data_IF_025261321474
#
_entry.id   IF_025261321474
#
_cell.length_a   1.000
_cell.length_b   1.000
_cell.length_c   1.000
_cell.angle_alpha   90.00
_cell.angle_beta   90.00
_cell.angle_gamma   90.00
#
_symmetry.space_group_name_H-M   'P 1'
#
loop_
_entity.id
_entity.type
_entity.pdbx_description
1 polymer ?
#
# COMPACT_ATOMS: atom_id res chain seq x y z
N UNK A 1 22.91 2.19 17.84
CA UNK A 1 22.81 2.42 16.62
C UNK A 1 24.12 2.93 16.14
N UNK A 2 25.24 2.85 16.33
CA UNK A 2 26.77 3.66 16.12
C UNK A 2 27.04 3.75 14.74
N UNK A 3 26.53 2.91 14.33
CA UNK A 3 26.66 2.69 12.55
C UNK A 3 25.74 3.91 11.78
N UNK A 4 24.59 4.27 12.46
CA UNK A 4 23.83 5.51 11.55
C UNK A 4 24.41 6.66 11.71
N UNK A 5 24.87 6.89 12.63
CA UNK A 5 25.28 8.30 13.29
C UNK A 5 27.12 8.22 11.85
N UNK A 6 27.67 7.84 12.19
CA UNK A 6 28.81 7.64 10.85
C UNK A 6 28.20 7.68 9.06
N UNK A 7 27.22 7.27 8.73
CA UNK A 7 26.52 7.50 8.29
C UNK A 7 25.57 8.84 7.33
N UNK A 8 25.18 9.18 9.03
CA UNK A 8 24.84 11.10 8.48
C UNK A 8 25.79 11.70 7.36
N UNK A 9 26.95 11.99 7.45
CA UNK A 9 27.48 13.07 6.37
C UNK A 9 27.00 12.11 4.77
N UNK A 10 27.26 11.21 5.12
CA UNK A 10 26.93 10.36 3.50
C UNK A 10 25.64 10.56 3.23
N UNK A 11 24.43 10.68 4.17
CA UNK A 11 23.07 11.12 3.35
C UNK A 11 22.64 12.26 3.38
N UNK A 12 23.44 13.19 4.14
CA UNK A 12 23.54 14.80 4.00
C UNK A 12 24.06 14.77 2.90
N UNK A 13 25.11 14.69 2.35
CA UNK A 13 25.38 14.72 1.09
C UNK A 13 24.28 14.29 -0.03
N UNK A 14 23.43 13.52 -0.10
CA UNK A 14 22.76 13.27 -0.98
C UNK A 14 21.46 14.05 -1.01
N UNK A 15 21.52 15.09 -0.21
CA UNK A 15 20.35 15.84 0.45
C UNK A 15 19.82 16.67 -0.96
N UNK A 16 20.62 17.06 -1.59
CA UNK A 16 20.08 17.69 -3.09
C UNK A 16 19.46 16.93 -3.87
N UNK A 17 19.08 15.46 -4.04
CA UNK A 17 19.66 14.61 -4.49
C UNK A 17 17.95 14.38 -4.67
N UNK A 18 17.61 13.26 -5.39
CA UNK A 18 16.09 12.41 -5.31
C UNK A 18 16.20 11.73 -4.49
N UNK A 19 17.23 11.37 -3.64
CA UNK A 19 17.81 10.17 -2.48
C UNK A 19 16.48 10.53 -1.59
N UNK A 20 15.81 11.77 -1.14
CA UNK A 20 15.36 11.99 -0.15
C UNK A 20 14.10 12.23 -0.52
N UNK A 21 13.37 12.68 -1.80
CA UNK A 21 12.06 12.39 -2.33
C UNK A 21 11.82 10.40 -2.38
N UNK A 22 13.01 9.96 -2.49
CA UNK A 22 12.67 8.72 -2.56
C UNK A 22 12.44 7.84 -1.19
N UNK A 23 13.28 8.44 -0.41
CA UNK A 23 13.15 7.77 1.26
C UNK A 23 11.87 8.01 1.56
N UNK A 24 11.50 9.33 1.18
CA UNK A 24 9.90 9.60 2.19
C UNK A 24 8.83 8.55 1.09
N UNK A 25 9.10 8.63 -0.36
CA UNK A 25 7.76 7.74 -0.94
C UNK A 25 7.93 6.51 -0.80
N UNK A 26 9.50 5.88 -0.67
CA UNK A 26 9.80 4.38 -0.57
C UNK A 26 8.17 3.93 0.53
N UNK A 27 8.51 4.94 1.78
CA UNK A 27 7.80 4.26 3.01
C UNK A 27 6.00 4.26 2.14
N UNK A 28 5.33 4.88 1.82
CA UNK A 28 4.00 4.97 1.13
C UNK A 28 4.09 3.90 0.05
N UNK A 29 4.75 4.07 -0.87
CA UNK A 29 4.95 2.18 -2.17
C UNK A 29 4.73 1.34 -0.94
N UNK A 30 5.30 1.04 -0.31
CA UNK A 30 5.29 -0.21 1.20
C UNK A 30 4.09 -0.47 1.41
N UNK A 31 3.34 0.70 2.12
CA UNK A 31 2.36 0.62 2.66
C UNK A 31 0.87 0.39 1.93
N UNK A 32 1.25 1.55 0.71
CA UNK A 32 -0.20 0.88 -0.56
C UNK A 32 0.17 -0.07 -0.99
N UNK A 33 1.23 -1.33 -1.01
CA UNK A 33 1.46 -2.63 -1.77
C UNK A 33 1.15 -3.34 -0.96
N UNK A 34 1.47 -3.10 0.40
CA UNK A 34 1.04 -3.99 1.35
C UNK A 34 -0.74 -4.30 1.32
N UNK A 35 -0.89 -3.01 1.44
CA UNK A 35 -2.91 -2.68 1.55
C UNK A 35 -3.45 -3.22 0.69
N UNK A 36 -2.82 -3.20 -0.49
CA UNK A 36 -3.31 -3.59 -1.80
C UNK A 36 -3.55 -5.25 -2.26
N UNK A 37 -2.33 -5.67 -1.52
CA UNK A 37 -1.63 -6.98 -1.27
C UNK A 37 -2.92 -7.87 -0.63
N UNK A 38 -3.44 -6.92 0.68
CA UNK A 38 -4.35 -7.65 1.62
C UNK A 38 -5.63 -7.73 1.03
N UNK A 39 -6.15 -6.68 0.39
CA UNK A 39 -7.37 -6.82 -0.37
C UNK A 39 -7.27 -7.40 -1.39
N UNK A 40 -6.60 -7.55 -2.69
CA UNK A 40 -6.55 -8.83 -3.39
C UNK A 40 -6.84 -10.39 -2.59
N UNK A 41 -5.82 -10.61 -1.88
CA UNK A 41 -5.91 -11.93 -0.89
C UNK A 41 -7.50 -12.29 -0.82
N UNK A 42 -8.04 -11.16 0.07
CA UNK A 42 -9.40 -10.88 0.86
C UNK A 42 -10.75 -11.42 -0.22
N UNK A 43 -10.51 -10.43 -1.14
CA UNK A 43 -11.55 -10.89 -2.50
C UNK A 43 -11.28 -12.08 -2.94
N UNK A 44 -10.08 -12.62 -3.48
CA UNK A 44 -10.02 -13.97 -3.86
C UNK A 44 -10.59 -14.90 -3.13
N UNK A 45 -10.24 -14.99 -1.90
CA UNK A 45 -10.84 -15.79 -0.85
C UNK A 45 -11.73 -15.69 -0.61
N UNK A 46 -12.77 -14.49 -0.70
CA UNK A 46 -14.19 -14.15 -0.77
C UNK A 46 -15.15 -15.17 -1.87
N UNK A 47 -14.44 -14.29 -3.02
CA UNK A 47 -15.12 -14.79 -4.60
C UNK A 47 -14.60 -16.77 -4.16
N UNK A 48 -13.77 -17.27 -3.90
CA UNK A 48 -13.32 -18.64 -3.76
C UNK A 48 -14.07 -19.32 -3.19
N UNK A 49 -14.53 -18.91 -2.20
CA UNK A 49 -15.03 -19.59 -0.94
C UNK A 49 -16.77 -19.52 -1.00
N UNK A 50 -17.11 -18.56 -1.26
CA UNK A 50 -18.22 -18.14 -1.33
C UNK A 50 -19.51 -18.35 -2.84
N UNK A 51 -18.66 -18.18 -4.29
CA UNK A 51 -18.83 -17.90 -5.20
C UNK A 51 -18.07 -18.45 -6.08
N UNK A 52 -17.89 -20.27 -6.09
CA UNK A 52 -16.97 -20.97 -6.32
C UNK A 52 -17.54 -21.16 -8.03
N UNK A 53 -18.52 -21.27 -8.26
CA UNK A 53 -18.98 -20.98 -10.06
C UNK A 53 -19.22 -19.53 -10.39
N UNK A 54 -19.27 -18.47 -9.83
CA UNK A 54 -19.23 -16.87 -10.28
C UNK A 54 -18.63 -16.92 -11.52
N UNK A 55 -18.75 -16.29 -12.53
CA UNK A 55 -18.15 -15.64 -13.71
C UNK A 55 -17.23 -14.54 -13.11
N UNK A 56 -17.21 -14.02 -11.96
CA UNK A 56 -15.88 -13.35 -11.45
C UNK A 56 -14.67 -14.54 -10.76
N UNK A 57 -15.60 -15.28 -10.66
CA UNK A 57 -14.09 -16.52 -9.79
C UNK A 57 -13.47 -17.18 -10.90
N UNK A 58 -13.81 -17.48 -12.40
CA UNK A 58 -13.73 -18.26 -13.22
C UNK A 58 -12.60 -17.35 -13.94
N UNK A 59 -12.81 -15.66 -14.11
CA UNK A 59 -12.33 -14.25 -14.55
C UNK A 59 -10.74 -14.46 -14.07
N UNK A 60 -11.08 -14.45 -12.57
CA UNK A 60 -9.93 -14.48 -11.76
C UNK A 60 -8.99 -15.53 -11.45
N UNK A 61 -9.60 -16.80 -11.89
CA UNK A 61 -8.74 -18.12 -12.15
C UNK A 61 -7.99 -18.23 -13.46
N UNK A 62 -8.31 -17.39 -14.82
CA UNK A 62 -8.01 -17.89 -15.89
C UNK A 62 -6.52 -16.51 -16.21
N UNK A 63 -6.67 -15.70 -15.59
CA UNK A 63 -5.74 -14.26 -14.92
C UNK A 63 -4.56 -14.44 -15.23
N UNK A 64 -3.56 -14.07 -16.32
CA UNK A 64 -2.33 -14.51 -16.24
C UNK A 64 -1.54 -13.85 -14.72
N UNK A 65 -0.83 -14.97 -14.08
CA UNK A 65 -0.05 -14.41 -12.50
C UNK A 65 0.39 -13.03 -13.12
N UNK A 66 1.24 -12.83 -14.22
CA UNK A 66 2.33 -11.63 -14.40
C UNK A 66 1.09 -10.08 -14.09
N UNK A 67 -0.38 -10.09 -14.62
CA UNK A 67 -1.54 -9.53 -14.42
C UNK A 67 -1.81 -9.10 -13.36
N UNK A 68 -1.37 -9.83 -11.74
CA UNK A 68 -1.56 -9.35 -10.70
C UNK A 68 -0.41 -8.87 -10.37
N UNK A 69 0.90 -9.22 -10.54
CA UNK A 69 2.25 -8.75 -10.55
C UNK A 69 1.93 -7.29 -10.77
N UNK A 70 1.75 -7.60 -12.12
CA UNK A 70 1.94 -5.60 -12.79
C UNK A 70 0.27 -4.81 -12.28
N UNK A 71 -0.76 -5.01 -11.53
CA UNK A 71 -1.88 -4.42 -10.83
C UNK A 71 -1.20 -4.09 -8.85
N UNK A 72 -0.14 -5.20 -8.68
CA UNK A 72 0.27 -5.11 -7.34
C UNK A 72 1.50 -3.84 -7.35
N UNK A 73 2.06 -3.65 -8.62
CA UNK A 73 3.21 -2.20 -8.64
C UNK A 73 2.35 -1.61 -9.07
N UNK A 74 1.91 -1.75 -10.14
CA UNK A 74 1.81 -0.27 -10.57
C UNK A 74 0.55 0.93 -10.21
N UNK A 75 -0.37 -0.01 -9.38
CA UNK A 75 -1.32 0.90 -8.61
C UNK A 75 -0.56 1.60 -7.85
N UNK A 76 0.30 0.97 -6.52
CA UNK A 76 1.00 1.79 -5.88
C UNK A 76 2.05 2.90 -5.96
N UNK A 77 2.60 2.56 -7.19
CA UNK A 77 3.34 3.34 -8.11
C UNK A 77 2.48 4.91 -8.59
N UNK A 78 1.08 4.26 -9.26
CA UNK A 78 0.30 5.74 -9.80
C UNK A 78 -0.33 6.56 -8.17
N UNK A 79 -0.56 5.60 -7.22
CA UNK A 79 -1.14 6.11 -6.16
C UNK A 79 -0.37 7.66 -5.61
N UNK A 80 1.27 7.33 -5.22
CA UNK A 80 2.68 7.71 -5.06
C UNK A 80 3.32 8.63 -6.29
N UNK A 81 2.46 8.62 -7.70
CA UNK A 81 3.45 9.23 -8.53
C UNK A 81 3.40 11.45 -8.26
N UNK A 82 2.69 11.65 -8.02
CA UNK A 82 2.91 13.03 -7.35
C UNK A 82 3.59 13.26 -6.46
N UNK A 83 3.89 12.54 -5.57
CA UNK A 83 5.38 12.62 -4.08
C UNK A 83 6.32 12.73 -4.77
N UNK A 84 6.63 11.91 -6.12
CA UNK A 84 8.07 12.26 -6.37
C UNK A 84 7.98 13.12 -7.14
N UNK A 85 7.59 14.10 -7.01
CA UNK A 85 7.61 15.88 -8.23
C UNK A 85 7.34 16.75 -7.11
N UNK A 86 7.52 16.45 -5.68
CA UNK A 86 7.89 17.31 -4.68
C UNK A 86 9.02 17.94 -4.34
N UNK A 87 9.39 18.64 -3.74
CA UNK A 87 10.42 19.07 -3.23
C UNK A 87 10.64 18.83 -1.60
N UNK A 88 11.78 18.32 -1.90
CA UNK A 88 12.43 17.32 -0.02
C UNK A 88 13.55 17.44 0.01
N UNK A 89 13.82 17.90 1.39
CA UNK A 89 15.53 18.52 1.87
C UNK A 89 15.03 17.66 3.17
N UNK A 90 16.41 17.51 3.68
CA UNK A 90 16.56 17.25 5.04
C UNK A 90 16.65 18.42 5.67
N UNK A 91 16.62 18.83 7.31
CA UNK A 91 16.80 19.85 7.80
C UNK A 91 17.59 20.44 8.56
N UNK A 92 18.56 19.09 9.11
CA UNK A 92 19.95 19.41 10.14
C UNK A 92 20.22 18.16 9.95
N UNK A 93 21.46 18.20 10.31
CA UNK A 93 22.58 16.87 10.04
C UNK A 93 22.51 15.97 11.06
N UNK A 94 21.85 16.19 12.57
CA UNK A 94 22.02 15.91 13.88
C UNK A 94 20.55 15.21 13.35
N UNK A 95 19.73 15.31 13.16
CA UNK A 95 18.42 15.14 12.75
C UNK A 95 17.44 14.27 11.96
N UNK A 96 17.93 15.02 10.78
CA UNK A 96 18.22 14.15 9.32
C UNK A 96 15.94 14.03 9.05
N UNK A 97 15.45 15.15 9.48
CA UNK A 97 14.07 14.98 8.98
C UNK A 97 13.83 15.32 7.69
N UNK A 98 13.14 14.96 7.41
CA UNK A 98 12.38 15.37 5.69
C UNK A 98 11.38 16.39 6.39
N UNK A 99 11.98 17.49 5.29
CA UNK A 99 10.98 19.30 5.04
C UNK A 99 10.19 18.80 3.72
N UNK A 100 9.00 18.91 4.07
CA UNK A 100 8.41 19.27 2.87
C UNK A 100 6.68 20.71 3.29
N UNK A 101 6.81 21.20 2.04
CA UNK A 101 5.27 22.13 2.76
C UNK A 101 4.88 21.49 3.35
N UNK A 102 3.60 22.20 4.46
CA UNK A 102 2.63 21.67 5.03
C UNK A 102 1.11 21.18 4.15
N UNK A 103 0.95 22.08 3.03
CA UNK A 103 -0.33 21.99 2.74
C UNK A 103 0.00 20.42 1.54
N UNK A 104 1.20 20.25 0.89
CA UNK A 104 1.16 19.21 0.89
C UNK A 104 1.34 17.60 1.51
N UNK A 105 1.70 18.23 2.18
CA UNK A 105 2.20 16.84 3.78
C UNK A 105 0.53 16.43 4.19
N UNK A 106 -0.05 18.01 4.19
CA UNK A 106 -1.76 17.36 5.07
C UNK A 106 -2.46 16.78 4.12
N UNK A 107 -2.24 16.68 2.76
CA UNK A 107 -2.97 15.78 1.69
C UNK A 107 -2.45 14.59 1.86
N UNK A 108 -0.99 13.96 2.23
CA UNK A 108 -0.50 13.02 1.77
C UNK A 108 -1.09 11.84 2.89
N UNK A 109 -0.77 12.74 4.36
CA UNK A 109 -1.60 12.31 5.37
C UNK A 109 -3.08 11.92 5.38
N UNK A 110 -3.61 12.38 4.96
CA UNK A 110 -4.96 11.95 4.45
C UNK A 110 -5.24 11.05 3.60
N UNK A 111 -4.50 11.16 2.53
CA UNK A 111 -4.29 9.65 2.02
C UNK A 111 -4.24 8.53 2.52
N UNK A 112 -2.82 8.44 2.96
CA UNK A 112 -2.40 7.21 4.16
C UNK A 112 -3.30 7.14 5.17
N UNK A 113 -4.59 8.29 5.63
CA UNK A 113 -5.26 7.56 6.71
C UNK A 113 -7.11 6.84 5.96
N UNK A 114 -6.98 7.63 4.42
CA UNK A 114 -8.29 7.03 4.09
C UNK A 114 -8.04 5.79 3.11
N UNK A 115 -6.82 5.63 2.87
CA UNK A 115 -6.50 4.21 2.09
C UNK A 115 -6.71 3.07 2.82
N UNK A 116 -5.77 2.77 3.94
CA UNK A 116 -6.08 1.67 5.02
C UNK A 116 -7.31 1.55 5.06
N UNK A 117 -8.21 2.58 5.81
CA UNK A 117 -9.33 2.68 6.11
C UNK A 117 -10.17 2.04 4.75
N UNK A 118 -10.16 2.77 3.91
CA UNK A 118 -11.12 1.85 3.11
C UNK A 118 -11.25 0.44 2.77
N UNK A 119 -9.81 -0.07 2.92
CA UNK A 119 -9.30 -1.10 2.36
C UNK A 119 -9.60 -2.24 4.01
N UNK A 120 -10.00 -1.54 4.69
CA UNK A 120 -10.18 -2.77 5.91
C UNK A 120 -11.58 -2.35 5.83
N UNK A 121 -12.75 -1.33 5.13
CA UNK A 121 -13.83 -1.93 5.19
C UNK A 121 -14.29 -2.83 4.40
N UNK A 122 -13.62 -2.97 3.43
CA UNK A 122 -13.65 -4.12 1.93
C UNK A 122 -12.86 -5.47 2.50
N UNK A 123 -12.14 -5.58 3.39
CA UNK A 123 -11.89 -7.06 3.96
C UNK A 123 -12.95 -6.88 5.39
N UNK A 124 -13.34 -6.19 6.04
CA UNK A 124 -14.44 -6.84 6.88
C UNK A 124 -15.50 -7.48 6.17
N UNK A 125 -15.83 -6.49 4.62
CA UNK A 125 -17.23 -7.21 4.14
C UNK A 125 -16.90 -8.49 3.48
N UNK A 126 -15.26 -8.75 2.76
CA UNK A 126 -15.47 -9.54 2.37
C UNK A 126 -15.15 -11.01 3.57
N UNK A 127 -14.76 -10.88 4.36
CA UNK A 127 -14.96 -11.88 5.69
C UNK A 127 -15.98 -11.53 6.24
N UNK A 128 -16.88 -11.10 6.39
CA UNK A 128 -18.44 -11.13 6.97
C UNK A 128 -19.22 -12.08 5.99
N UNK A 129 -18.92 -11.88 4.32
CA UNK A 129 -19.75 -12.44 3.45
C UNK A 129 -19.29 -13.84 3.43
N UNK A 130 -17.74 -13.96 3.66
CA UNK A 130 -17.21 -15.87 3.90
C UNK A 130 -17.85 -16.29 5.11
N UNK A 131 -17.67 -15.83 6.77
CA UNK A 131 -18.29 -16.06 7.84
C UNK A 131 -19.88 -16.68 7.32
N UNK A 132 -21.03 -15.61 6.90
CA UNK A 132 -22.20 -16.09 6.76
C UNK A 132 -22.40 -17.47 5.63
N UNK A 133 -21.75 -17.47 4.59
CA UNK A 133 -21.59 -19.04 3.77
C UNK A 133 -21.47 -19.71 4.43
N UNK A 134 -20.19 -19.96 5.64
CA UNK A 134 -19.42 -21.31 6.38
C UNK A 134 -20.44 -21.26 6.94
N UNK A 135 -21.17 -20.32 8.11
CA UNK A 135 -22.39 -20.64 8.66
C UNK A 135 -23.57 -21.34 8.02
N UNK A 136 -24.01 -20.72 7.17
CA UNK A 136 -25.03 -21.34 6.34
C UNK A 136 -25.10 -22.72 5.62
N UNK A 137 -23.98 -23.38 4.97
CA UNK A 137 -23.38 -24.45 4.66
C UNK A 137 -22.99 -25.17 5.86
N UNK A 138 -22.78 -25.19 7.20
CA UNK A 138 -22.61 -25.63 8.62
C UNK A 138 -23.93 -25.77 8.85
N UNK A 139 -25.29 -25.16 8.53
CA UNK A 139 -26.24 -25.40 9.01
C UNK A 139 -27.10 -26.23 8.12
N UNK A 140 -26.72 -26.82 7.12
CA UNK A 140 -27.27 -27.73 5.97
C UNK A 140 -26.74 -28.98 5.91
N UNK A 141 -25.36 -28.95 6.61
CA UNK A 141 -25.30 -30.72 7.25
C UNK A 141 -25.28 -31.48 8.22
#
# INVERSE_FOLDING_TARGET
MRGFDELKPFYWSLNWTFFVQWSYVQTYLFEYGRILGVVMISIQRCSTVSYPHSRFNQILIRLPVWAFFALHYTAPLLLCANMFFVEMYFDDMATMNVVISKDVLEVHYMKSALIPLIASIVCAVCYGIILRTIKNNALKM
#
